data_IF_109839065609
#
_entry.id   IF_109839065609
#
_cell.length_a   1.000
_cell.length_b   1.000
_cell.length_c   1.000
_cell.angle_alpha   90.00
_cell.angle_beta   90.00
_cell.angle_gamma   90.00
#
_symmetry.space_group_name_H-M   'P 1'
#
loop_
_entity.id
_entity.type
_entity.pdbx_description
1 polymer ?
#
# COMPACT_ATOMS: atom_id res chain seq x y z
N UNK A 1 34.45 -8.51 56.51
CA UNK A 1 34.19 -10.23 57.28
C UNK A 1 33.20 -10.68 56.38
N UNK A 2 33.67 -11.84 55.65
CA UNK A 2 32.31 -12.97 55.67
C UNK A 2 33.04 -13.43 54.23
N UNK A 3 33.69 -13.55 53.31
CA UNK A 3 34.13 -14.15 51.98
C UNK A 3 33.67 -15.09 51.92
N UNK A 4 32.82 -15.72 50.81
CA UNK A 4 32.22 -17.47 50.51
C UNK A 4 32.54 -16.91 48.78
N UNK A 5 33.78 -17.46 48.38
CA UNK A 5 33.90 -17.01 46.61
C UNK A 5 33.88 -18.62 46.48
N UNK A 6 32.81 -19.43 45.82
CA UNK A 6 32.74 -20.84 44.79
C UNK A 6 32.76 -20.67 43.65
N UNK A 7 34.43 -21.14 43.11
CA UNK A 7 34.90 -21.96 41.45
C UNK A 7 33.69 -22.76 41.64
N UNK A 8 33.41 -23.03 40.15
CA UNK A 8 34.01 -23.15 39.17
C UNK A 8 33.09 -23.98 37.76
N UNK A 9 33.27 -23.90 36.31
CA UNK A 9 33.17 -24.37 35.57
C UNK A 9 32.05 -24.87 34.89
N UNK A 10 31.41 -24.06 33.53
CA UNK A 10 32.63 -24.49 32.34
C UNK A 10 32.29 -25.23 31.66
N UNK A 11 30.91 -25.75 30.51
CA UNK A 11 30.38 -26.71 29.85
C UNK A 11 30.24 -26.19 28.13
N UNK A 12 31.33 -25.78 27.35
CA UNK A 12 31.34 -25.97 26.54
C UNK A 12 31.55 -26.86 25.80
N UNK A 13 30.09 -27.15 24.98
CA UNK A 13 29.97 -28.35 24.02
C UNK A 13 30.03 -27.72 22.82
N UNK A 14 31.24 -27.54 22.09
CA UNK A 14 31.74 -27.76 20.69
C UNK A 14 31.21 -29.29 20.53
N UNK A 15 30.59 -29.46 19.15
CA UNK A 15 30.13 -31.20 18.46
C UNK A 15 31.01 -30.50 17.20
N UNK A 16 32.01 -30.85 16.85
CA UNK A 16 32.35 -30.82 15.49
C UNK A 16 32.37 -32.49 14.90
N UNK A 17 32.05 -31.98 13.47
CA UNK A 17 32.39 -33.07 12.13
C UNK A 17 31.39 -34.50 12.15
N UNK A 18 30.93 -35.08 11.40
CA UNK A 18 31.17 -35.48 10.28
C UNK A 18 30.30 -35.59 9.66
N UNK A 19 31.00 -35.49 8.03
CA UNK A 19 30.04 -35.72 6.83
C UNK A 19 29.48 -37.23 6.40
N UNK A 20 28.40 -37.26 6.01
CA UNK A 20 27.95 -37.79 5.21
C UNK A 20 27.14 -37.74 3.70
N UNK A 21 27.64 -38.03 2.87
CA UNK A 21 27.23 -37.48 1.62
C UNK A 21 25.48 -37.66 1.18
N UNK A 22 25.59 -36.43 0.10
CA UNK A 22 24.57 -36.43 -1.17
C UNK A 22 24.02 -38.14 -1.38
N UNK A 23 22.60 -37.99 -1.13
CA UNK A 23 21.67 -38.98 -1.96
C UNK A 23 20.95 -38.16 -3.36
N UNK A 24 21.66 -38.77 -4.20
CA UNK A 24 21.49 -38.31 -5.36
C UNK A 24 19.71 -38.56 -6.29
N UNK A 25 19.21 -37.98 -6.21
CA UNK A 25 18.03 -38.09 -7.26
C UNK A 25 16.77 -38.80 -6.70
N UNK A 26 14.96 -37.94 -6.66
CA UNK A 26 14.42 -37.63 -7.06
C UNK A 26 13.75 -36.73 -7.86
N UNK A 27 13.55 -36.24 -9.32
CA UNK A 27 12.87 -35.27 -9.97
C UNK A 27 11.68 -35.39 -9.72
N UNK A 28 11.02 -33.96 -9.31
CA UNK A 28 9.77 -34.60 -9.13
C UNK A 28 8.78 -34.96 -10.26
N UNK A 29 7.66 -35.08 -10.52
CA UNK A 29 6.77 -35.53 -11.89
C UNK A 29 6.65 -34.26 -12.59
N UNK A 30 7.24 -33.67 -13.79
CA UNK A 30 6.94 -32.98 -14.43
C UNK A 30 5.00 -32.61 -14.26
N UNK A 31 5.08 -31.62 -14.02
CA UNK A 31 3.82 -30.93 -13.69
C UNK A 31 3.00 -30.91 -15.48
N UNK A 32 1.76 -31.13 -15.74
CA UNK A 32 1.22 -31.19 -17.24
C UNK A 32 1.08 -29.64 -16.89
N UNK A 33 1.60 -29.35 -18.27
CA UNK A 33 2.09 -27.82 -18.48
C UNK A 33 -0.22 -27.29 -18.91
N UNK A 34 -0.28 -26.14 -18.62
CA UNK A 34 -1.77 -26.09 -18.59
C UNK A 34 -1.32 -25.86 -19.78
N UNK A 35 -2.39 -26.96 -20.65
CA UNK A 35 -2.86 -26.30 -22.11
C UNK A 35 -3.23 -25.35 -22.16
N UNK A 36 -2.66 -24.65 -23.13
CA UNK A 36 -2.90 -22.75 -23.21
C UNK A 36 -3.95 -23.37 -24.42
N UNK A 37 -5.19 -23.27 -23.93
CA UNK A 37 -6.40 -23.03 -25.37
C UNK A 37 -6.17 -21.58 -25.55
N UNK A 38 -6.61 -21.87 -26.79
CA UNK A 38 -6.36 -20.48 -28.01
C UNK A 38 -6.53 -19.27 -27.85
N UNK A 39 -6.36 -18.63 -26.89
CA UNK A 39 -6.81 -17.13 -26.62
C UNK A 39 -7.95 -17.17 -28.04
N UNK A 40 -9.20 -16.42 -27.61
CA UNK A 40 -10.10 -16.01 -28.73
C UNK A 40 -9.98 -15.18 -29.63
N UNK A 41 -9.20 -15.35 -30.63
CA UNK A 41 -8.80 -14.18 -31.68
C UNK A 41 -10.41 -13.16 -31.98
N UNK A 42 -10.23 -12.16 -31.90
CA UNK A 42 -11.59 -11.22 -32.23
C UNK A 42 -11.29 -11.07 -33.74
N UNK A 43 -11.93 -12.16 -34.43
CA UNK A 43 -12.33 -12.13 -36.07
C UNK A 43 -12.75 -10.44 -36.29
N UNK A 44 -11.92 -9.63 -36.75
CA UNK A 44 -12.48 -8.29 -37.41
C UNK A 44 -13.25 -8.68 -38.43
N UNK A 45 -14.58 -8.26 -38.77
CA UNK A 45 -15.42 -8.08 -39.72
C UNK A 45 -14.66 -7.76 -40.90
N UNK A 46 -14.99 -8.45 -42.44
CA UNK A 46 -14.17 -8.23 -43.52
C UNK A 46 -14.66 -6.66 -43.48
N UNK A 47 -13.57 -5.98 -44.55
CA UNK A 47 -13.50 -4.58 -44.78
C UNK A 47 -14.06 -4.48 -45.32
N UNK A 48 -15.38 -3.68 -44.98
CA UNK A 48 -16.19 -2.80 -46.86
C UNK A 48 -15.61 -1.57 -47.22
N UNK A 49 -15.96 -1.86 -48.43
CA UNK A 49 -15.77 -1.00 -49.80
C UNK A 49 -15.58 0.47 -49.10
N UNK A 50 -14.57 1.46 -49.95
CA UNK A 50 -15.08 2.54 -49.60
C UNK A 50 -16.24 3.54 -49.61
N UNK A 51 -16.96 3.38 -48.70
CA UNK A 51 -17.95 4.51 -48.29
C UNK A 51 -17.26 5.61 -47.64
N UNK A 52 -17.88 6.92 -48.18
CA UNK A 52 -17.24 8.32 -47.60
C UNK A 52 -17.39 8.39 -46.72
N UNK A 53 -16.39 8.23 -45.80
CA UNK A 53 -16.38 8.60 -44.13
C UNK A 53 -16.11 9.72 -43.87
N UNK A 54 -17.36 10.32 -43.63
CA UNK A 54 -17.83 11.64 -42.91
C UNK A 54 -17.19 11.20 -41.55
N UNK A 55 -16.33 11.98 -41.49
CA UNK A 55 -15.54 11.69 -40.11
C UNK A 55 -16.12 12.15 -39.09
N UNK A 56 -16.26 11.35 -38.00
CA UNK A 56 -16.63 11.31 -36.45
C UNK A 56 -16.13 12.18 -36.03
N UNK A 57 -16.95 12.93 -35.22
CA UNK A 57 -16.15 14.14 -34.40
C UNK A 57 -15.30 13.06 -33.37
N UNK A 58 -14.25 13.19 -33.54
CA UNK A 58 -13.67 12.43 -32.01
C UNK A 58 -14.12 13.66 -31.01
N UNK A 59 -15.05 12.60 -29.93
CA UNK A 59 -14.81 13.59 -28.89
C UNK A 59 -13.67 14.05 -28.12
N UNK A 60 -13.85 15.04 -27.96
CA UNK A 60 -12.78 15.33 -26.94
C UNK A 60 -13.06 15.29 -25.79
N UNK A 61 -11.83 14.41 -25.22
CA UNK A 61 -11.94 14.27 -23.64
C UNK A 61 -12.42 14.92 -23.18
N UNK A 62 -13.22 14.53 -21.95
CA UNK A 62 -13.93 15.32 -20.84
C UNK A 62 -12.98 15.82 -19.65
N UNK A 63 -12.63 17.54 -19.30
CA UNK A 63 -11.38 17.88 -18.56
C UNK A 63 -11.45 17.23 -17.20
N UNK A 64 -13.36 16.56 -16.81
CA UNK A 64 -13.98 16.44 -15.64
C UNK A 64 -14.67 14.76 -15.92
N UNK A 65 -14.36 13.71 -15.45
CA UNK A 65 -15.21 12.60 -14.99
C UNK A 65 -16.82 12.35 -14.61
N UNK A 66 -16.57 13.25 -13.37
CA UNK A 66 -17.79 13.46 -12.74
C UNK A 66 -17.04 12.07 -11.92
N UNK A 67 -18.05 11.58 -10.82
CA UNK A 67 -18.02 10.64 -9.95
C UNK A 67 -18.42 9.29 -11.00
N UNK A 68 -17.41 8.17 -10.81
CA UNK A 68 -18.16 6.73 -11.42
C UNK A 68 -18.11 5.87 -10.58
N UNK A 69 -18.78 5.01 -10.45
CA UNK A 69 -18.73 3.84 -9.60
C UNK A 69 -18.14 2.73 -10.08
N UNK A 70 -17.23 2.50 -9.42
CA UNK A 70 -16.44 1.21 -9.28
C UNK A 70 -16.84 0.04 -8.55
N UNK A 71 -17.08 0.13 -7.92
CA UNK A 71 -17.69 -1.27 -6.87
C UNK A 71 -18.74 -0.26 -5.71
N UNK A 72 -19.54 -1.56 -5.22
CA UNK A 72 -19.93 -1.00 -4.27
C UNK A 72 -19.01 -0.21 -3.15
N UNK A 73 -19.62 1.36 -2.95
CA UNK A 73 -18.97 2.03 -1.73
C UNK A 73 -17.74 2.52 -2.19
N UNK A 74 -17.23 2.30 -3.32
CA UNK A 74 -15.74 2.94 -4.14
C UNK A 74 -16.21 3.67 -5.54
N UNK A 75 -16.12 5.24 -5.21
CA UNK A 75 -16.37 5.85 -6.83
C UNK A 75 -14.45 6.21 -7.13
N UNK A 76 -14.42 6.65 -8.31
CA UNK A 76 -13.44 7.64 -9.21
C UNK A 76 -13.79 9.06 -9.60
N UNK A 77 -13.19 9.89 -9.63
CA UNK A 77 -13.25 10.94 -10.04
C UNK A 77 -12.13 11.07 -10.59
N UNK A 78 -11.57 11.75 -11.88
CA UNK A 78 -10.41 12.03 -12.77
C UNK A 78 -10.66 13.44 -13.69
N UNK A 79 -9.89 14.26 -12.93
CA UNK A 79 -9.91 15.53 -13.00
C UNK A 79 -8.47 16.56 -13.91
N UNK A 80 -8.25 16.63 -15.20
CA UNK A 80 -7.45 16.77 -15.92
C UNK A 80 -6.94 18.41 -15.52
N UNK A 81 -6.21 19.11 -14.93
CA UNK A 81 -5.97 20.50 -14.99
C UNK A 81 -5.22 21.16 -16.35
N UNK A 82 -6.14 22.14 -16.29
CA UNK A 82 -5.29 22.97 -17.94
C UNK A 82 -5.42 24.21 -17.71
N UNK A 83 -3.92 24.69 -18.39
CA UNK A 83 -3.47 25.95 -18.29
C UNK A 83 -4.35 27.21 -19.23
N UNK A 84 -4.06 28.27 -19.56
CA UNK A 84 -5.09 28.91 -20.45
C UNK A 84 -4.95 28.34 -21.29
N UNK A 85 -3.81 28.16 -22.38
CA UNK A 85 -3.93 27.40 -23.55
C UNK A 85 -4.54 26.11 -23.93
N UNK A 86 -5.55 25.69 -22.63
CA UNK A 86 -6.15 24.33 -22.36
C UNK A 86 -5.31 23.20 -22.71
N UNK A 87 -4.23 23.30 -22.19
CA UNK A 87 -2.84 22.14 -22.42
C UNK A 87 -2.75 21.56 -21.03
N UNK A 88 -3.04 20.40 -21.06
CA UNK A 88 -3.17 19.60 -19.42
C UNK A 88 -1.87 19.65 -18.60
N UNK A 89 -1.75 20.25 -17.56
CA UNK A 89 -0.32 20.38 -16.44
C UNK A 89 -0.60 19.54 -15.73
N UNK A 90 -1.85 19.06 -14.65
CA UNK A 90 -1.90 17.69 -14.07
C UNK A 90 -2.87 17.34 -14.32
N UNK A 91 -3.16 15.89 -13.50
CA UNK A 91 -4.42 15.33 -13.42
C UNK A 91 -4.50 14.58 -11.93
N UNK A 92 -5.45 14.87 -11.55
CA UNK A 92 -6.16 14.47 -10.07
C UNK A 92 -7.15 13.32 -10.24
N UNK A 93 -6.79 12.62 -9.36
CA UNK A 93 -7.48 11.21 -9.40
C UNK A 93 -7.71 11.04 -7.51
N UNK A 94 -9.16 11.77 -7.78
CA UNK A 94 -9.90 11.30 -6.53
C UNK A 94 -10.75 9.69 -6.40
N UNK A 95 -10.52 9.38 -4.81
CA UNK A 95 -11.58 8.03 -4.59
C UNK A 95 -12.68 8.32 -3.64
N UNK A 96 -13.32 8.19 -3.70
CA UNK A 96 -14.35 8.21 -2.62
C UNK A 96 -14.64 7.16 -2.17
N UNK A 97 -14.86 6.89 -0.73
CA UNK A 97 -14.70 5.60 -0.14
C UNK A 97 -15.91 5.97 0.92
N UNK A 98 -17.39 4.78 0.74
CA UNK A 98 -17.95 4.57 1.81
C UNK A 98 -17.19 3.61 3.37
N UNK A 99 -17.01 4.73 4.58
CA UNK A 99 -16.54 4.06 5.49
C UNK A 99 -16.85 3.14 5.95
N UNK A 100 -18.26 3.09 6.16
CA UNK A 100 -18.87 1.24 6.33
C UNK A 100 -18.83 -0.23 5.61
N UNK A 101 -18.52 0.14 4.81
CA UNK A 101 -17.89 -0.97 3.30
C UNK A 101 -16.46 -1.75 3.21
N UNK A 102 -15.83 -0.64 4.11
CA UNK A 102 -13.84 -0.88 3.98
C UNK A 102 -13.23 -0.50 5.46
N UNK A 103 -12.33 -1.61 5.64
CA UNK A 103 -11.11 -1.24 6.87
C UNK A 103 -10.51 -0.26 6.12
N UNK A 104 -9.81 0.56 6.79
CA UNK A 104 -8.82 1.31 6.99
C UNK A 104 -7.65 1.33 7.90
N UNK A 105 -6.43 0.80 7.72
CA UNK A 105 -5.21 0.46 8.35
C UNK A 105 -4.42 1.56 8.13
N UNK A 106 -2.87 1.51 9.13
CA UNK A 106 -1.82 2.04 8.83
C UNK A 106 -0.63 1.12 8.79
N UNK A 107 -0.29 1.31 7.68
CA UNK A 107 0.90 0.38 7.45
C UNK A 107 2.13 1.01 7.84
N UNK A 108 3.24 1.01 8.93
CA UNK A 108 4.52 1.32 8.86
C UNK A 108 5.41 0.15 9.05
N UNK A 109 7.01 0.77 8.13
CA UNK A 109 8.06 -0.32 8.82
C UNK A 109 9.37 0.46 8.78
N UNK A 110 9.47 0.69 10.03
CA UNK A 110 10.57 1.88 10.21
C UNK A 110 12.08 1.72 9.80
N UNK A 111 12.61 1.85 9.18
CA UNK A 111 14.40 2.14 8.59
C UNK A 111 14.20 0.77 7.42
N UNK A 112 13.05 0.26 7.23
CA UNK A 112 12.64 -0.49 6.14
C UNK A 112 11.34 0.37 4.95
N UNK A 113 11.92 0.97 4.04
CA UNK A 113 10.78 1.09 3.11
C UNK A 113 10.35 0.47 2.60
N UNK A 114 9.45 -0.04 1.78
CA UNK A 114 8.61 -0.71 0.88
C UNK A 114 7.65 0.45 -0.26
N UNK A 115 7.92 -0.37 -1.55
CA UNK A 115 7.33 0.07 -2.21
C UNK A 115 5.34 -0.29 -2.50
N UNK A 116 5.11 0.59 -2.62
CA UNK A 116 3.28 0.48 -2.48
C UNK A 116 2.51 -0.53 -3.12
N UNK A 117 3.30 -1.34 -4.12
CA UNK A 117 2.81 -2.31 -4.48
C UNK A 117 3.26 -3.79 -3.38
N UNK A 118 4.35 -3.51 -2.92
CA UNK A 118 4.71 -4.63 -1.72
C UNK A 118 3.53 -4.53 -0.44
N UNK A 119 3.55 -3.60 -0.57
CA UNK A 119 2.78 -2.98 0.91
C UNK A 119 1.25 -3.77 0.35
N UNK A 120 0.75 -3.23 -0.60
CA UNK A 120 -0.67 -4.35 -1.33
C UNK A 120 -0.67 -5.23 -1.01
N UNK A 121 0.44 -6.39 -1.87
CA UNK A 121 0.96 -7.56 -2.13
C UNK A 121 0.73 -8.20 -0.27
N UNK A 122 1.05 -7.78 0.67
CA UNK A 122 1.21 -8.35 2.07
C UNK A 122 0.30 -8.18 2.95
N UNK A 123 -0.90 -6.76 2.07
CA UNK A 123 -1.72 -7.11 3.53
C UNK A 123 -3.27 -7.45 2.64
N UNK A 124 -2.67 -7.53 0.69
CA UNK A 124 -4.05 -7.60 0.57
C UNK A 124 -5.34 -6.60 0.13
N UNK A 125 -4.48 -5.29 0.51
CA UNK A 125 -5.46 -4.10 0.55
C UNK A 125 -5.88 -4.00 -0.66
N UNK A 126 -7.17 -3.51 -1.03
CA UNK A 126 -8.00 -2.76 -2.48
C UNK A 126 -6.78 -1.53 -2.65
N UNK A 127 -6.73 -0.71 -1.93
CA UNK A 127 -6.09 1.00 -2.50
C UNK A 127 -5.08 1.05 -1.16
N UNK A 128 -3.56 1.52 -1.80
CA UNK A 128 -2.31 1.49 -1.05
C UNK A 128 -2.25 3.14 -1.12
N UNK A 129 -1.88 3.85 -0.70
CA UNK A 129 -1.08 5.43 -0.57
C UNK A 129 -0.19 5.75 0.25
N UNK A 130 0.85 6.62 -0.54
CA UNK A 130 1.64 6.90 0.46
C UNK A 130 1.02 7.86 1.52
N UNK A 131 1.63 7.86 2.86
CA UNK A 131 1.26 9.04 4.04
C UNK A 131 1.86 9.96 4.31
N UNK A 132 2.59 10.06 5.47
CA UNK A 132 3.76 11.01 6.70
C UNK A 132 5.13 11.19 5.27
N UNK A 133 5.54 11.85 5.99
CA UNK A 133 7.10 12.04 5.51
C UNK A 133 7.94 10.79 6.90
N UNK A 134 9.23 11.11 6.06
CA UNK A 134 10.19 10.24 6.42
C UNK A 134 11.53 10.99 6.30
N UNK A 135 12.18 10.48 7.27
CA UNK A 135 13.84 10.92 7.42
C UNK A 135 14.63 10.31 6.02
N UNK A 136 16.01 10.80 5.47
CA UNK A 136 16.47 9.81 4.60
C UNK A 136 16.96 8.23 5.00
N UNK A 137 17.02 8.42 6.61
CA UNK A 137 16.83 6.95 7.51
C UNK A 137 15.89 6.43 7.12
N UNK A 138 14.85 6.32 6.25
CA UNK A 138 13.44 6.00 6.51
C UNK A 138 12.43 5.75 7.91
N UNK A 139 13.26 6.69 8.71
CA UNK A 139 12.15 6.87 9.30
C UNK A 139 11.05 8.04 9.70
N UNK A 140 10.18 8.26 10.42
CA UNK A 140 8.85 8.96 10.61
C UNK A 140 9.37 10.28 11.18
N UNK A 141 8.43 11.36 10.95
CA UNK A 141 9.58 12.78 11.15
C UNK A 141 8.10 13.05 12.05
N UNK A 142 6.56 12.74 11.46
CA UNK A 142 5.29 12.97 12.16
C UNK A 142 5.12 11.82 12.76
N UNK A 143 4.46 11.83 14.17
CA UNK A 143 3.76 10.89 15.19
C UNK A 143 3.03 9.67 14.07
N UNK A 144 3.42 8.77 14.33
CA UNK A 144 2.97 7.67 13.67
C UNK A 144 2.26 6.87 15.15
N UNK A 145 1.07 5.92 14.93
CA UNK A 145 0.94 5.21 16.02
C UNK A 145 0.26 3.69 15.60
N UNK A 146 0.88 2.52 15.59
CA UNK A 146 0.09 1.07 15.07
C UNK A 146 0.43 0.47 16.09
N UNK A 147 -0.54 -0.81 15.72
CA UNK A 147 -0.69 -1.44 17.25
C UNK A 147 -0.42 -1.07 18.35
N UNK A 148 -0.70 0.31 18.95
CA UNK A 148 -0.39 1.10 20.46
C UNK A 148 1.43 1.66 19.97
N UNK A 149 1.60 1.31 19.19
CA UNK A 149 3.24 1.46 19.10
C UNK A 149 3.55 2.61 18.33
N UNK A 150 4.40 4.03 19.24
CA UNK A 150 4.51 5.22 18.57
C UNK A 150 5.42 5.55 18.44
N UNK A 151 5.56 5.96 17.32
CA UNK A 151 7.09 6.43 16.20
C UNK A 151 6.90 7.74 16.05
N UNK A 152 8.11 8.14 15.93
CA UNK A 152 8.35 10.10 15.39
C UNK A 152 7.98 10.70 16.53
N UNK A 153 7.01 12.09 16.38
CA UNK A 153 6.89 12.66 17.19
C UNK A 153 5.74 13.82 16.92
N UNK A 154 4.65 13.81 17.33
CA UNK A 154 3.58 14.98 16.99
C UNK A 154 4.20 16.63 16.71
N UNK A 155 3.82 17.15 15.54
CA UNK A 155 4.37 18.25 15.33
C UNK A 155 3.29 19.28 15.70
N UNK A 156 3.93 20.48 16.35
CA UNK A 156 3.49 21.32 17.61
C UNK A 156 2.97 22.75 16.49
N UNK A 157 2.09 23.36 16.78
CA UNK A 157 1.13 24.65 16.00
C UNK A 157 1.42 24.29 14.90
N UNK A 158 1.16 23.27 14.30
CA UNK A 158 0.65 23.09 12.51
C UNK A 158 0.50 21.57 12.58
N UNK A 159 -0.15 20.66 11.18
CA UNK A 159 -0.35 19.57 10.97
C UNK A 159 -2.07 19.35 11.18
N UNK A 160 -1.99 18.14 10.88
CA UNK A 160 -3.26 17.28 11.08
C UNK A 160 -3.33 15.75 11.11
N UNK A 161 -3.84 14.99 11.80
CA UNK A 161 -3.68 13.75 11.69
C UNK A 161 -4.89 13.01 11.24
N UNK A 162 -4.81 11.90 10.48
CA UNK A 162 -5.41 10.73 10.26
C UNK A 162 -5.81 9.76 11.84
N UNK A 163 -7.07 9.90 12.45
CA UNK A 163 -7.40 8.32 13.49
C UNK A 163 -8.51 7.51 12.71
N UNK A 164 -7.52 6.16 13.31
CA UNK A 164 -9.24 5.27 13.12
C UNK A 164 -9.21 4.69 14.42
N UNK A 165 -10.40 4.03 14.21
CA UNK A 165 -11.01 3.32 15.81
C UNK A 165 -12.43 2.18 15.01
N UNK A 166 -12.61 1.87 16.05
CA UNK A 166 -13.76 1.08 15.67
C UNK A 166 -14.90 1.09 14.88
N UNK A 167 -14.75 0.75 13.18
CA UNK A 167 -16.00 1.72 12.70
C UNK A 167 -15.48 2.83 11.88
N UNK A 168 -15.01 3.85 12.30
CA UNK A 168 -14.36 5.04 12.33
C UNK A 168 -13.01 5.36 11.57
N UNK A 169 -12.86 6.56 10.99
CA UNK A 169 -11.84 6.88 10.13
C UNK A 169 -12.22 8.50 9.89
N UNK A 170 -11.61 9.38 11.20
CA UNK A 170 -11.24 10.85 10.97
C UNK A 170 -10.05 11.86 10.88
N UNK A 171 -10.62 12.74 10.74
CA UNK A 171 -9.04 13.62 10.36
C UNK A 171 -9.27 14.63 11.04
N UNK A 172 -8.05 15.22 12.18
CA UNK A 172 -8.14 15.68 12.99
C UNK A 172 -7.21 17.23 13.33
N UNK A 173 -7.49 18.50 13.67
CA UNK A 173 -6.56 19.14 13.48
C UNK A 173 -5.56 19.20 15.03
N UNK A 174 -4.51 19.04 14.46
CA UNK A 174 -3.44 18.69 15.82
C UNK A 174 -2.84 20.23 16.37
N UNK A 175 -3.32 21.12 15.81
CA UNK A 175 -3.49 22.62 16.82
C UNK A 175 -4.85 22.99 17.14
N UNK A 176 -5.83 22.57 16.98
CA UNK A 176 -7.28 22.53 17.91
C UNK A 176 -7.38 21.21 18.94
N UNK A 177 -6.64 20.29 18.37
CA UNK A 177 -6.94 19.32 19.32
C UNK A 177 -5.48 18.23 19.24
N UNK A 178 -4.60 18.39 19.87
CA UNK A 178 -3.22 17.81 20.33
C UNK A 178 -3.12 16.61 20.58
N UNK A 179 -2.50 16.00 20.27
CA UNK A 179 -2.07 14.52 20.28
C UNK A 179 -1.97 14.55 21.77
N UNK A 180 -2.96 13.48 22.63
CA UNK A 180 -2.47 12.93 24.19
C UNK A 180 -1.80 11.81 23.86
N UNK A 181 -0.37 12.09 25.03
CA UNK A 181 -0.22 10.08 24.55
C UNK A 181 -0.67 8.97 25.22
N UNK A 182 -2.05 9.69 26.24
CA UNK A 182 -3.16 8.91 26.79
C UNK A 182 -4.35 8.25 26.11
N UNK A 183 -4.15 8.44 24.75
CA UNK A 183 -5.32 8.26 23.48
C UNK A 183 -4.67 7.32 23.33
N UNK A 184 -5.48 6.01 23.29
CA UNK A 184 -5.53 4.45 22.82
C UNK A 184 -6.41 4.72 20.83
N UNK A 185 -4.87 4.02 20.45
CA UNK A 185 -5.93 3.87 19.02
C UNK A 185 -5.84 1.88 19.00
N UNK A 186 -6.89 1.37 18.29
CA UNK A 186 -7.08 -0.08 18.45
C UNK A 186 -6.89 -0.83 17.53
N UNK A 187 -6.75 0.05 16.54
CA UNK A 187 -6.38 -0.71 15.26
C UNK A 187 -5.01 -0.25 14.06
N UNK A 188 -4.40 -1.31 14.02
CA UNK A 188 -3.65 -1.38 12.38
C UNK A 188 -4.37 -2.48 11.22
#
# INVERSE_FOLDING_TARGET
>A
MGNCKWFMVGLLVVVLAACTGAPATAVPPTNPSPNLLPTPTLQLPPEPSPTTTTAVPTATPLADTGWQLLQAGLERRSIRVLDENGRQTEQLTLLRLDPNLFTFAIGYSPGQPKPLATWQAETGALIVVNGGFFTEEFVATGLIVVDGVTSGSSYQGFGGMVTMSEGSVAVRSLVERPYQPTETFTHA
#
